data_IF_572025825380
#
_entry.id   IF_572025825380
#
_cell.length_a   1.000
_cell.length_b   1.000
_cell.length_c   1.000
_cell.angle_alpha   90.00
_cell.angle_beta   90.00
_cell.angle_gamma   90.00
#
_symmetry.space_group_name_H-M   'P 1'
#
loop_
_entity.id
_entity.type
_entity.pdbx_description
1 polymer ?
#
# COMPACT_ATOMS: atom_id res chain seq x y z
N UNK A 1 2.66 36.30 10.33
CA UNK A 1 3.80 35.13 10.71
C UNK A 1 5.11 35.49 10.08
N UNK A 2 6.23 35.27 10.55
CA UNK A 2 7.40 35.65 9.93
C UNK A 2 7.04 34.65 8.26
N UNK A 3 8.07 35.01 7.68
CA UNK A 3 7.81 34.53 6.02
C UNK A 3 8.46 33.26 6.08
N UNK A 4 8.55 32.68 5.64
CA UNK A 4 8.78 31.00 5.12
C UNK A 4 9.93 31.18 4.77
N UNK A 5 11.06 30.37 5.09
CA UNK A 5 12.29 30.51 4.39
C UNK A 5 12.08 30.04 3.01
N UNK A 6 12.72 30.43 1.53
CA UNK A 6 12.21 29.95 0.08
C UNK A 6 13.46 29.53 0.02
N UNK A 7 13.65 27.97 -0.45
CA UNK A 7 14.60 27.40 -1.10
C UNK A 7 15.16 27.91 -2.34
N UNK A 8 16.18 28.32 -2.44
CA UNK A 8 17.70 28.75 -3.62
C UNK A 8 17.81 28.30 -4.72
N UNK A 9 17.43 26.82 -4.39
CA UNK A 9 17.87 26.17 -6.27
C UNK A 9 16.94 26.11 -7.15
N UNK A 10 17.75 26.22 -8.27
CA UNK A 10 16.72 26.21 -9.97
C UNK A 10 15.07 25.63 -8.94
N UNK A 11 13.99 25.06 -9.25
CA UNK A 11 12.85 24.31 -9.44
C UNK A 11 13.31 23.20 -10.10
N UNK A 12 13.68 23.14 -10.91
CA UNK A 12 14.32 21.75 -11.82
C UNK A 12 15.28 20.66 -10.88
N UNK A 13 16.16 21.61 -10.42
CA UNK A 13 17.10 21.04 -9.63
C UNK A 13 16.50 20.37 -7.76
N UNK A 14 15.26 21.03 -7.73
CA UNK A 14 14.65 20.73 -6.72
C UNK A 14 14.02 19.55 -6.80
N UNK A 15 13.12 19.81 -7.73
CA UNK A 15 12.60 18.49 -8.52
C UNK A 15 13.33 17.11 -8.44
N UNK A 16 14.35 17.13 -9.35
CA UNK A 16 15.48 15.97 -9.71
C UNK A 16 15.62 15.23 -8.08
N UNK A 17 16.42 16.51 -7.15
CA UNK A 17 16.59 15.97 -5.84
C UNK A 17 15.51 15.45 -4.70
N UNK A 18 14.36 15.71 -5.30
CA UNK A 18 13.25 15.22 -4.54
C UNK A 18 12.77 13.85 -5.13
N UNK A 19 13.04 14.17 -6.58
CA UNK A 19 12.47 12.33 -7.15
C UNK A 19 13.60 11.51 -6.74
N UNK A 20 14.68 11.47 -6.64
CA UNK A 20 15.93 10.75 -6.98
C UNK A 20 16.89 10.26 -5.12
N UNK A 21 16.56 11.63 -4.54
CA UNK A 21 16.81 11.98 -2.91
C UNK A 21 16.59 12.27 -2.28
N UNK A 22 14.81 12.05 -1.77
CA UNK A 22 13.89 12.80 -1.44
C UNK A 22 14.31 13.23 0.50
N UNK A 23 15.23 11.58 1.20
CA UNK A 23 15.23 12.54 2.45
C UNK A 23 16.46 13.76 2.48
N UNK A 24 17.51 13.46 1.54
CA UNK A 24 18.82 14.25 1.61
C UNK A 24 17.97 15.18 1.16
N UNK A 25 17.34 15.08 0.42
CA UNK A 25 16.51 17.09 -0.08
C UNK A 25 15.98 17.13 1.31
N UNK A 26 15.27 16.85 2.15
CA UNK A 26 14.25 17.32 3.48
C UNK A 26 15.63 17.55 4.19
N UNK A 27 16.35 16.61 4.89
CA UNK A 27 17.22 16.85 5.59
C UNK A 27 18.26 18.02 5.84
N UNK A 28 19.01 18.23 4.39
CA UNK A 28 19.51 19.58 3.91
C UNK A 28 19.17 20.75 3.62
N UNK A 29 17.26 20.66 3.85
CA UNK A 29 16.63 21.84 3.65
C UNK A 29 16.15 22.09 5.16
N UNK A 30 15.96 21.19 5.87
CA UNK A 30 15.78 21.53 7.71
C UNK A 30 16.85 21.79 8.29
N UNK A 31 18.37 20.94 7.82
CA UNK A 31 19.70 21.94 8.59
C UNK A 31 19.32 23.19 8.29
N UNK A 32 19.38 24.11 7.14
CA UNK A 32 19.51 25.30 6.44
C UNK A 32 18.27 26.34 7.05
N UNK A 33 16.98 25.68 7.11
CA UNK A 33 16.06 26.79 7.61
C UNK A 33 14.88 26.37 8.34
N UNK A 34 15.47 25.18 8.85
CA UNK A 34 14.67 24.55 10.45
C UNK A 34 13.38 24.09 10.22
N UNK A 35 12.46 24.62 10.89
CA UNK A 35 11.21 23.98 10.65
C UNK A 35 10.16 23.96 9.77
N UNK A 36 10.79 24.92 8.81
CA UNK A 36 9.67 25.48 7.84
C UNK A 36 10.30 25.79 6.53
N UNK A 37 10.09 25.10 5.26
CA UNK A 37 10.57 25.37 4.21
C UNK A 37 9.66 25.89 3.13
N UNK A 38 9.89 26.93 2.40
CA UNK A 38 9.19 26.35 0.66
C UNK A 38 9.94 26.08 -0.21
N UNK A 39 9.73 25.16 -1.14
CA UNK A 39 10.34 24.32 -1.93
C UNK A 39 9.65 24.68 -3.18
N UNK A 40 10.53 25.50 -4.64
CA UNK A 40 9.77 25.72 -5.46
C UNK A 40 9.44 24.50 -6.65
N UNK A 41 8.62 23.95 -6.73
CA UNK A 41 8.73 22.80 -7.75
C UNK A 41 8.44 23.19 -9.60
N UNK A 42 7.94 22.15 -10.57
CA UNK A 42 8.06 23.11 -11.52
C UNK A 42 6.63 22.93 -11.87
N UNK A 43 5.54 22.54 -11.08
CA UNK A 43 4.01 22.39 -11.20
C UNK A 43 2.71 22.64 -10.21
N UNK A 44 3.58 22.33 -9.04
CA UNK A 44 3.17 23.52 -7.57
C UNK A 44 4.27 23.69 -6.65
N UNK A 45 4.11 24.47 -5.99
CA UNK A 45 4.61 25.16 -5.02
C UNK A 45 4.93 24.12 -3.82
N UNK A 46 5.98 23.87 -2.93
CA UNK A 46 5.29 22.68 -1.47
C UNK A 46 6.17 24.11 -0.46
N UNK A 47 5.02 23.43 0.56
CA UNK A 47 5.62 24.24 2.11
C UNK A 47 5.69 22.79 2.74
N UNK A 48 7.19 22.38 3.27
CA UNK A 48 7.46 21.84 4.02
C UNK A 48 7.43 22.33 5.28
N UNK A 49 7.06 21.29 6.74
CA UNK A 49 6.59 21.29 8.10
C UNK A 49 6.79 20.34 8.31
N UNK A 50 7.47 20.31 9.51
CA UNK A 50 8.11 19.72 10.49
C UNK A 50 7.94 19.74 12.30
N UNK A 51 7.72 21.27 12.40
CA UNK A 51 7.09 21.84 13.46
C UNK A 51 6.41 20.75 14.45
N UNK A 52 6.08 20.72 15.20
CA UNK A 52 5.20 19.79 15.75
C UNK A 52 3.54 20.40 16.09
N UNK A 53 3.23 21.91 16.40
CA UNK A 53 2.41 22.61 16.06
C UNK A 53 2.12 22.13 14.80
N UNK A 54 2.81 22.52 13.67
CA UNK A 54 1.95 22.90 12.86
C UNK A 54 1.41 21.54 11.83
N UNK A 55 2.13 20.26 12.71
CA UNK A 55 2.03 19.19 12.21
C UNK A 55 0.17 19.05 13.07
N UNK A 56 -0.13 19.29 14.19
CA UNK A 56 -1.45 19.00 14.49
C UNK A 56 -2.05 20.14 13.52
N UNK A 57 -1.80 21.06 13.97
CA UNK A 57 -2.99 21.74 12.76
C UNK A 57 -3.22 21.13 11.47
N UNK A 58 -2.64 20.75 10.81
CA UNK A 58 -2.66 20.48 9.52
C UNK A 58 -3.73 19.05 9.64
N UNK A 59 -3.19 17.83 10.84
CA UNK A 59 -3.82 17.41 11.09
C UNK A 59 -5.62 17.13 11.54
N UNK A 60 -5.25 18.20 12.05
CA UNK A 60 -6.64 18.75 12.92
C UNK A 60 -7.58 19.45 12.58
N UNK A 61 -7.13 20.23 10.92
CA UNK A 61 -8.10 21.09 10.66
C UNK A 61 -8.34 21.21 9.38
N UNK A 62 -8.59 19.71 8.79
CA UNK A 62 -8.81 19.10 7.48
C UNK A 62 -10.47 19.14 7.32
N UNK A 63 -11.18 19.68 6.10
CA UNK A 63 -12.11 19.81 6.00
C UNK A 63 -12.55 21.18 5.98
N UNK A 64 -12.10 22.06 6.43
CA UNK A 64 -12.00 23.57 7.42
C UNK A 64 -11.26 24.18 6.18
N UNK A 65 -9.96 25.09 6.36
CA UNK A 65 -9.29 25.66 5.55
C UNK A 65 -8.23 24.70 5.17
N UNK A 66 -8.23 23.33 5.46
CA UNK A 66 -7.15 22.58 4.92
C UNK A 66 -8.07 21.65 4.52
N UNK A 67 -7.61 21.01 3.11
CA UNK A 67 -7.97 19.80 2.57
C UNK A 67 -7.01 18.97 2.26
N UNK A 68 -6.96 17.32 1.94
CA UNK A 68 -6.14 16.39 1.29
C UNK A 68 -6.51 15.89 0.08
N UNK A 69 -6.61 16.64 -0.96
CA UNK A 69 -7.64 16.35 -2.29
C UNK A 69 -6.65 15.04 -3.19
N UNK A 70 -7.41 13.89 -3.14
CA UNK A 70 -7.00 12.79 -4.12
C UNK A 70 -6.67 13.10 -5.84
N UNK A 71 -6.79 14.63 -5.90
CA UNK A 71 -6.62 14.76 -7.25
C UNK A 71 -4.69 15.00 -7.46
N UNK A 72 -4.18 15.39 -6.37
CA UNK A 72 -3.12 15.20 -5.85
C UNK A 72 -2.37 13.77 -6.51
N UNK A 73 -3.44 12.67 -6.13
CA UNK A 73 -2.70 11.51 -5.93
C UNK A 73 -2.68 11.26 -7.63
N UNK A 74 -3.11 11.69 -8.47
CA UNK A 74 -3.27 11.21 -10.20
C UNK A 74 -1.79 10.69 -10.58
N UNK A 75 -1.12 10.17 -9.96
CA UNK A 75 0.61 10.06 -10.21
C UNK A 75 0.33 8.42 -10.54
N UNK A 76 -0.69 7.72 -9.69
CA UNK A 76 -0.77 6.59 -9.18
C UNK A 76 -2.31 5.92 -10.23
N UNK A 77 -2.30 6.85 -11.24
CA UNK A 77 -4.03 6.63 -11.52
C UNK A 77 -3.76 5.26 -12.66
N UNK A 78 -2.74 4.83 -13.02
CA UNK A 78 -2.40 3.83 -14.12
C UNK A 78 -1.99 2.63 -12.92
N UNK A 79 -2.13 2.82 -12.13
CA UNK A 79 -1.08 1.56 -11.07
C UNK A 79 -2.61 1.30 -10.37
N UNK A 80 -3.64 2.32 -9.96
CA UNK A 80 -5.19 1.91 -8.93
C UNK A 80 -5.93 2.12 -9.94
N UNK A 81 -6.25 3.16 -10.86
CA UNK A 81 -7.35 3.21 -11.75
C UNK A 81 -8.03 4.65 -11.35
N UNK A 82 -9.15 5.00 -11.86
CA UNK A 82 -9.57 6.41 -11.63
C UNK A 82 -10.41 6.29 -10.49
N UNK A 83 -11.28 5.40 -10.02
CA UNK A 83 -11.96 5.29 -9.12
C UNK A 83 -11.51 4.87 -7.94
N UNK A 84 -10.21 4.63 -7.48
CA UNK A 84 -9.50 4.07 -6.31
C UNK A 84 -9.92 5.31 -5.07
N UNK A 85 -10.20 4.95 -4.15
CA UNK A 85 -10.35 5.18 -2.92
C UNK A 85 -9.52 6.66 -2.68
N UNK A 86 -8.22 6.71 -3.03
CA UNK A 86 -7.05 7.39 -2.85
C UNK A 86 -7.17 8.16 -3.60
N UNK A 87 -7.58 8.18 -4.67
CA UNK A 87 -8.03 9.29 -6.24
C UNK A 87 -9.13 10.41 -5.72
N UNK A 88 -9.70 10.01 -4.70
CA UNK A 88 -11.14 10.73 -4.58
C UNK A 88 -11.53 11.83 -3.79
N UNK A 89 -11.88 12.57 -3.92
CA UNK A 89 -12.45 13.71 -2.90
C UNK A 89 -13.68 14.17 -2.18
N UNK A 90 -13.63 14.40 -1.47
CA UNK A 90 -14.78 15.29 -0.70
C UNK A 90 -15.82 14.33 -0.51
N UNK A 91 -17.17 14.39 -0.78
CA UNK A 91 -18.47 13.39 -0.78
C UNK A 91 -18.23 11.81 -1.33
N UNK A 92 -17.56 11.88 -3.13
CA UNK A 92 -17.22 10.76 -3.46
C UNK A 92 -16.68 9.45 -2.57
N UNK A 93 -15.19 10.50 -2.32
CA UNK A 93 -14.44 9.56 -1.12
C UNK A 93 -14.63 9.10 -0.14
N UNK A 94 -15.62 10.04 0.56
CA UNK A 94 -16.50 9.62 2.07
C UNK A 94 -17.74 8.33 1.67
N UNK A 95 -18.22 8.47 0.64
CA UNK A 95 -19.28 7.67 0.21
C UNK A 95 -18.56 6.54 -0.14
N UNK A 96 -17.18 6.02 -0.65
CA UNK A 96 -16.68 5.35 -1.29
C UNK A 96 -15.92 4.65 -0.15
N UNK A 97 -15.30 5.50 0.76
CA UNK A 97 -14.82 4.81 2.19
C UNK A 97 -15.57 3.78 2.96
N UNK A 98 -17.13 4.40 3.18
CA UNK A 98 -18.36 3.77 4.04
C UNK A 98 -18.40 2.40 3.12
N UNK A 99 -18.10 1.83 2.01
CA UNK A 99 -18.38 0.96 0.97
C UNK A 99 -17.21 -0.32 1.23
N UNK A 100 -16.24 0.42 1.20
CA UNK A 100 -14.67 0.19 1.49
C UNK A 100 -14.31 -0.30 3.18
N UNK A 101 -14.15 0.15 4.39
CA UNK A 101 -14.16 -0.31 5.42
C UNK A 101 -14.42 -1.05 6.26
N UNK A 102 -16.14 -1.19 6.30
CA UNK A 102 -16.29 -2.20 6.58
C UNK A 102 -15.43 -3.68 7.16
N UNK A 103 -14.98 -4.09 6.18
CA UNK A 103 -13.94 -5.54 6.16
C UNK A 103 -12.60 -5.31 6.96
N UNK A 104 -12.75 -4.16 7.16
CA UNK A 104 -11.49 -3.67 8.29
C UNK A 104 -11.97 -3.32 9.46
N UNK A 105 -12.95 -3.71 10.00
CA UNK A 105 -13.67 -3.55 11.28
C UNK A 105 -13.83 -4.60 12.07
N UNK A 106 -13.93 -4.72 13.76
CA UNK A 106 -14.58 -5.86 14.53
C UNK A 106 -14.16 -7.18 14.47
N UNK A 107 -15.20 -8.07 14.51
CA UNK A 107 -14.96 -9.68 14.36
C UNK A 107 -14.15 -9.98 13.36
N UNK A 108 -14.20 -9.01 12.45
CA UNK A 108 -13.73 -9.50 10.47
C UNK A 108 -11.63 -9.89 11.14
N UNK A 109 -11.65 -8.76 11.91
CA UNK A 109 -10.35 -8.64 12.10
C UNK A 109 -9.61 -9.87 12.76
N UNK A 110 -10.33 -10.53 13.36
CA UNK A 110 -9.62 -12.10 14.16
C UNK A 110 -9.32 -12.65 13.10
N UNK A 111 -10.43 -12.85 12.22
CA UNK A 111 -10.17 -13.77 11.20
C UNK A 111 -8.84 -13.75 10.50
N UNK A 112 -8.85 -12.44 10.12
CA UNK A 112 -7.64 -12.04 9.14
C UNK A 112 -6.04 -12.70 10.00
N UNK A 113 -6.50 -12.46 11.41
CA UNK A 113 -5.14 -12.09 12.20
C UNK A 113 -4.66 -14.30 12.03
N UNK A 114 -5.95 -15.32 12.23
CA UNK A 114 -5.81 -16.83 12.08
C UNK A 114 -5.19 -16.76 10.71
N UNK A 115 -5.81 -16.23 9.86
CA UNK A 115 -4.96 -16.11 8.17
C UNK A 115 -3.18 -15.31 8.08
N UNK A 116 -3.49 -14.69 8.99
CA UNK A 116 -1.74 -13.93 8.86
C UNK A 116 -0.89 -14.86 9.59
N UNK A 117 -1.42 -15.57 10.60
CA UNK A 117 -0.74 -16.54 12.16
C UNK A 117 -0.27 -17.87 10.83
N UNK A 118 -1.47 -18.52 10.62
CA UNK A 118 -1.18 -19.37 9.29
C UNK A 118 -0.04 -19.54 7.92
N UNK A 119 -0.36 -18.20 7.49
CA UNK A 119 0.29 -17.70 6.55
C UNK A 119 1.73 -17.73 7.18
N UNK A 120 2.23 -16.86 7.80
CA UNK A 120 3.54 -16.54 8.66
C UNK A 120 4.29 -17.99 8.87
N UNK A 121 3.03 -18.72 9.94
CA UNK A 121 4.16 -20.27 10.35
C UNK A 121 4.25 -21.16 8.94
N UNK A 122 3.55 -21.03 7.73
CA UNK A 122 4.11 -21.84 6.73
C UNK A 122 5.49 -20.86 6.05
N UNK A 123 5.15 -19.96 5.94
CA UNK A 123 6.40 -19.53 5.49
C UNK A 123 8.01 -19.36 6.22
N UNK A 124 7.74 -19.61 7.40
CA UNK A 124 8.98 -19.86 8.21
C UNK A 124 9.10 -21.31 8.28
N UNK A 125 8.19 -22.17 8.26
CA UNK A 125 8.48 -23.52 8.40
C UNK A 125 9.54 -24.16 7.35
N UNK A 126 9.82 -23.55 6.56
CA UNK A 126 10.95 -23.81 5.49
C UNK A 126 12.25 -23.06 5.90
N UNK A 127 12.55 -22.56 6.93
CA UNK A 127 13.78 -22.18 7.79
C UNK A 127 14.32 -22.87 8.92
N UNK A 128 15.18 -23.27 8.60
CA UNK A 128 16.08 -24.06 9.52
C UNK A 128 17.03 -23.20 10.84
N UNK A 129 17.13 -23.55 12.07
CA UNK A 129 17.53 -22.96 12.92
C UNK A 129 18.91 -22.71 12.08
N UNK A 130 19.30 -21.16 12.45
CA UNK A 130 20.66 -20.86 12.40
C UNK A 130 20.74 -20.63 11.03
N UNK A 131 19.90 -20.68 10.09
CA UNK A 131 20.16 -20.06 8.71
C UNK A 131 19.18 -18.61 8.59
N UNK A 132 20.95 -18.26 8.11
CA UNK A 132 20.58 -16.80 7.85
C UNK A 132 19.18 -16.65 6.19
N UNK A 133 18.25 -15.39 6.24
CA UNK A 133 17.58 -14.83 5.47
C UNK A 133 17.41 -13.41 5.58
N UNK A 134 16.70 -13.41 4.37
CA UNK A 134 16.72 -11.86 3.93
C UNK A 134 15.32 -11.52 4.54
N UNK A 135 15.43 -10.69 5.54
CA UNK A 135 13.53 -10.18 6.16
C UNK A 135 12.73 -9.67 4.91
N UNK A 136 13.15 -8.42 4.31
CA UNK A 136 12.57 -8.21 3.36
C UNK A 136 11.58 -9.10 2.48
N UNK A 137 12.63 -10.09 1.88
CA UNK A 137 12.18 -11.12 1.30
C UNK A 137 11.21 -11.90 1.55
N UNK A 138 11.20 -12.66 2.75
CA UNK A 138 10.56 -13.32 3.63
C UNK A 138 9.44 -12.38 3.84
N UNK A 139 8.87 -11.17 4.30
CA UNK A 139 7.50 -10.53 5.00
C UNK A 139 6.93 -9.90 3.52
N UNK A 140 8.23 -9.69 2.28
CA UNK A 140 7.08 -8.99 1.31
C UNK A 140 6.37 -10.78 0.65
N UNK A 141 6.76 -11.72 0.37
CA UNK A 141 6.30 -13.07 -0.07
C UNK A 141 5.12 -13.19 1.05
N UNK A 142 4.99 -13.40 2.42
CA UNK A 142 4.03 -13.44 3.45
C UNK A 142 3.37 -12.16 3.31
N UNK A 143 3.52 -11.18 3.38
CA UNK A 143 2.64 -10.37 2.47
C UNK A 143 1.85 -10.09 1.66
N UNK A 144 2.21 -10.82 0.30
CA UNK A 144 1.61 -10.59 -0.82
C UNK A 144 0.96 -11.62 -0.68
N UNK A 145 1.45 -12.94 -0.13
CA UNK A 145 -0.03 -14.56 0.40
C UNK A 145 -0.95 -13.48 1.32
N UNK A 146 -0.73 -12.87 2.09
CA UNK A 146 -1.83 -12.55 2.78
C UNK A 146 -2.60 -11.63 2.27
N UNK A 147 -2.34 -10.89 0.54
CA UNK A 147 -3.26 -10.03 0.28
C UNK A 147 -3.93 -10.95 -0.82
N UNK A 148 -3.38 -11.82 -1.50
CA UNK A 148 -4.16 -13.21 -2.50
C UNK A 148 -5.06 -13.57 -1.61
N UNK A 149 -5.28 -14.04 -0.20
CA UNK A 149 -6.11 -14.73 0.44
C UNK A 149 -6.85 -13.90 0.89
N UNK A 150 -6.71 -13.20 1.91
CA UNK A 150 -7.91 -12.00 2.35
C UNK A 150 -8.83 -11.30 1.63
N UNK A 151 -7.85 -10.24 0.69
CA UNK A 151 -8.08 -9.39 -0.39
C UNK A 151 -8.84 -10.14 -2.06
N UNK A 152 -8.27 -10.81 -2.66
CA UNK A 152 -8.58 -11.38 -3.48
C UNK A 152 -9.65 -13.03 -3.23
N UNK A 153 -9.32 -13.37 -2.15
CA UNK A 153 -9.80 -15.01 -1.83
C UNK A 153 -9.29 -15.95 -2.05
N UNK A 154 -8.12 -15.76 -2.77
CA UNK A 154 -7.27 -16.78 -3.88
C UNK A 154 -6.13 -17.16 -2.91
N UNK A 155 -6.69 -19.14 -2.61
CA UNK A 155 -5.79 -19.44 -1.52
C UNK A 155 -4.35 -20.54 -2.14
N UNK A 156 -5.28 -21.27 -3.60
CA UNK A 156 -4.09 -21.66 -4.28
C UNK A 156 -4.55 -22.19 -5.62
N UNK A 157 -3.76 -22.69 -6.54
CA UNK A 157 -4.19 -23.07 -7.80
C UNK A 157 -3.10 -22.02 -8.75
N UNK A 158 -3.38 -22.89 -9.85
CA UNK A 158 -2.35 -21.79 -11.37
C UNK A 158 -3.30 -20.11 -11.38
N UNK A 159 -4.45 -19.76 -11.41
CA UNK A 159 -4.66 -18.28 -10.88
C UNK A 159 -4.04 -17.77 -9.84
N UNK A 160 -4.53 -18.02 -8.94
CA UNK A 160 -3.46 -17.55 -7.61
C UNK A 160 -1.59 -17.32 -7.64
N UNK A 161 -1.12 -17.83 -8.17
CA UNK A 161 0.08 -17.99 -8.77
C UNK A 161 0.34 -17.18 -9.49
N UNK A 162 -0.28 -17.08 -10.88
CA UNK A 162 -0.08 -16.01 -11.89
C UNK A 162 -0.61 -14.90 -11.41
N UNK A 163 -1.53 -14.64 -10.85
CA UNK A 163 -1.67 -13.18 -10.66
C UNK A 163 -0.68 -12.78 -9.55
N UNK A 164 -0.09 -13.69 -8.34
CA UNK A 164 0.46 -13.41 -7.30
C UNK A 164 2.31 -12.99 -7.90
N UNK A 165 2.91 -13.87 -9.31
CA UNK A 165 4.07 -12.95 -9.91
C UNK A 165 3.67 -11.94 -10.77
N UNK A 166 2.58 -11.54 -11.18
CA UNK A 166 2.44 -10.65 -12.23
C UNK A 166 1.67 -9.32 -11.19
N UNK A 167 1.30 -9.43 -9.87
CA UNK A 167 1.18 -8.44 -9.15
C UNK A 167 2.68 -7.82 -8.32
N UNK A 168 3.80 -8.87 -7.82
CA UNK A 168 4.97 -8.82 -7.52
C UNK A 168 6.00 -8.04 -8.83
N UNK A 169 5.48 -8.84 -10.17
CA UNK A 169 6.48 -7.88 -11.38
C UNK A 169 6.19 -6.24 -11.54
N UNK A 170 4.73 -6.24 -11.21
CA UNK A 170 4.20 -4.94 -11.56
C UNK A 170 4.37 -3.69 -10.61
N UNK A 171 4.26 -4.38 -9.27
CA UNK A 171 5.23 -3.54 -8.13
C UNK A 171 6.55 -3.21 -7.98
N UNK A 172 7.49 -4.11 -8.36
CA UNK A 172 8.56 -3.70 -8.57
C UNK A 172 9.34 -3.43 -9.59
N UNK A 173 8.62 -3.01 -11.05
CA UNK A 173 8.83 -2.29 -12.11
C UNK A 173 8.46 -0.79 -11.34
N UNK A 174 7.54 -0.86 -10.63
CA UNK A 174 7.52 0.70 -9.71
C UNK A 174 8.16 1.07 -8.62
N UNK A 175 9.60 0.37 -8.44
CA UNK A 175 10.26 0.11 -6.84
C UNK A 175 11.68 1.04 -7.24
N UNK A 176 12.21 1.40 -6.57
CA UNK A 176 13.49 1.81 -6.80
C UNK A 176 13.50 3.36 -7.68
N UNK A 177 15.28 3.82 -8.01
CA UNK A 177 14.99 4.83 -8.95
C UNK A 177 14.56 5.09 -10.26
N UNK A 178 14.51 4.18 -10.48
CA UNK A 178 13.86 3.72 -12.35
C UNK A 178 12.32 3.39 -12.00
N UNK A 179 11.78 2.81 -11.09
CA UNK A 179 10.60 3.08 -11.08
C UNK A 179 9.78 4.37 -10.36
N UNK A 180 10.43 5.03 -9.57
CA UNK A 180 10.25 6.51 -9.72
C UNK A 180 9.79 7.51 -10.34
N UNK A 181 11.06 6.79 -11.49
CA UNK A 181 10.89 8.16 -12.57
C UNK A 181 9.78 7.27 -13.90
N UNK A 182 9.62 6.30 -13.22
CA UNK A 182 7.86 5.72 -14.15
C UNK A 182 6.98 6.49 -13.53
N UNK A 183 6.89 6.62 -12.35
CA UNK A 183 5.93 7.23 -11.58
C UNK A 183 5.74 8.81 -12.19
N UNK A 184 6.96 9.38 -12.02
CA UNK A 184 6.61 10.79 -12.07
C UNK A 184 7.44 11.59 -13.48
N UNK A 185 7.61 10.68 -14.42
CA UNK A 185 7.64 10.80 -16.21
C UNK A 185 6.55 10.40 -16.80
N UNK A 186 5.67 11.10 -17.27
CA UNK A 186 4.41 11.02 -18.14
C UNK A 186 5.25 10.31 -19.24
N UNK A 187 6.13 10.58 -20.07
CA UNK A 187 6.72 10.33 -21.19
C UNK A 187 6.74 8.69 -20.97
N UNK A 188 7.59 8.36 -20.11
CA UNK A 188 8.18 7.23 -19.97
C UNK A 188 7.02 6.25 -20.18
N UNK A 189 5.74 5.80 -19.69
CA UNK A 189 4.62 5.35 -19.30
C UNK A 189 4.09 5.41 -20.56
N UNK A 190 3.81 6.35 -21.93
CA UNK A 190 3.16 6.44 -22.89
C UNK A 190 4.07 5.43 -23.43
N UNK A 191 2.61 4.35 -24.45
CA UNK A 191 2.73 3.17 -25.58
C UNK A 191 4.09 4.10 -26.50
N UNK A 192 4.95 3.56 -26.92
CA UNK A 192 6.09 4.15 -27.52
C UNK A 192 6.20 3.22 -28.94
N UNK A 193 5.75 2.12 -28.91
CA UNK A 193 5.81 0.63 -29.25
C UNK A 193 6.38 -0.04 -28.64
N UNK A 194 6.36 -1.95 -29.07
CA UNK A 194 6.51 -2.66 -28.64
C UNK A 194 7.72 -3.01 -27.37
N UNK A 195 8.77 -2.05 -27.89
CA UNK A 195 10.19 -2.17 -26.81
C UNK A 195 9.81 -0.69 -25.74
N UNK A 196 8.97 -0.49 -25.31
CA UNK A 196 8.58 0.77 -24.70
C UNK A 196 8.43 0.14 -23.43
N UNK A 197 9.10 0.93 -22.31
CA UNK A 197 8.42 0.23 -20.68
C UNK A 197 6.94 1.11 -20.54
N UNK A 198 6.13 2.05 -21.51
CA UNK A 198 5.06 1.95 -21.38
C UNK A 198 3.95 0.69 -22.12
N UNK A 199 4.63 0.12 -23.25
CA UNK A 199 3.63 -0.76 -23.69
C UNK A 199 3.87 -2.14 -22.88
N UNK A 200 4.97 -2.21 -22.07
CA UNK A 200 5.59 -3.66 -21.20
C UNK A 200 3.93 -3.49 -19.96
N UNK A 201 4.44 -2.49 -19.60
CA UNK A 201 3.61 -1.36 -18.03
C UNK A 201 1.94 -2.17 -18.74
N UNK A 202 1.90 -1.69 -20.01
CA UNK A 202 0.34 -1.40 -20.32
C UNK A 202 -0.25 -3.14 -20.72
N UNK A 203 0.54 -3.53 -21.67
CA UNK A 203 0.58 -5.21 -21.69
C UNK A 203 0.39 -5.95 -20.50
N UNK A 204 1.28 -5.43 -19.16
CA UNK A 204 0.93 -6.37 -17.78
C UNK A 204 -0.34 -6.31 -16.92
N UNK A 205 -0.43 -4.83 -16.78
CA UNK A 205 -1.88 -3.90 -16.44
C UNK A 205 -3.08 -4.70 -17.36
N UNK A 206 -3.19 -5.57 -18.53
CA UNK A 206 -3.78 -5.66 -19.00
C UNK A 206 -3.97 -7.50 -18.43
N UNK A 207 -2.86 -8.06 -18.45
CA UNK A 207 -2.86 -9.24 -17.88
C UNK A 207 -3.56 -9.58 -16.51
N UNK A 208 -3.41 -8.67 -15.41
CA UNK A 208 -3.50 -8.50 -14.46
C UNK A 208 -5.09 -8.34 -14.51
N UNK A 209 -5.73 -7.56 -15.05
CA UNK A 209 -7.08 -6.87 -15.10
C UNK A 209 -7.98 -8.03 -15.73
N UNK A 210 -7.35 -8.68 -16.76
CA UNK A 210 -8.41 -10.01 -17.36
C UNK A 210 -8.53 -11.11 -16.15
N UNK A 211 -6.96 -11.25 -15.28
CA UNK A 211 -7.67 -12.16 -13.90
C UNK A 211 -8.70 -11.71 -12.86
N UNK A 212 -8.49 -10.54 -12.66
CA UNK A 212 -8.95 -9.74 -11.20
C UNK A 212 -10.53 -9.45 -11.95
N UNK A 213 -11.00 -9.50 -13.34
CA UNK A 213 -12.35 -9.24 -14.18
C UNK A 213 -12.82 -10.94 -14.09
N UNK A 214 -11.34 -11.73 -14.70
CA UNK A 214 -12.88 -12.93 -14.23
C UNK A 214 -12.75 -13.46 -12.81
N UNK A 215 -12.21 -13.05 -11.95
CA UNK A 215 -12.59 -13.32 -10.52
C UNK A 215 -13.22 -13.08 -10.07
N UNK A 216 -13.72 -11.28 -10.70
CA UNK A 216 -15.46 -10.88 -10.07
C UNK A 216 -16.24 -11.51 -11.13
N UNK A 217 -16.11 -12.02 -11.74
CA UNK A 217 -17.61 -12.34 -13.19
C UNK A 217 -17.61 -13.96 -12.81
N UNK A 218 -16.45 -14.76 -11.79
CA UNK A 218 -16.98 -15.70 -11.54
C UNK A 218 -17.53 -15.91 -10.53
N UNK A 219 -17.42 -14.83 -9.14
CA UNK A 219 -17.98 -14.79 -8.65
C UNK A 219 -19.60 -14.14 -8.42
N UNK A 220 -19.80 -13.59 -9.46
CA UNK A 220 -20.97 -12.76 -9.42
C UNK A 220 -21.84 -14.35 -10.20
N UNK A 221 -21.43 -14.90 -10.96
CA UNK A 221 -21.74 -16.08 -11.66
C UNK A 221 -22.42 -16.90 -10.78
N UNK A 222 -21.41 -17.58 -9.52
CA UNK A 222 -21.59 -18.44 -8.24
C UNK A 222 -21.17 -17.46 -7.01
N UNK A 223 -22.23 -17.06 -6.39
CA UNK A 223 -22.11 -16.59 -5.35
C UNK A 223 -21.83 -17.43 -4.31
N UNK A 224 -20.82 -17.94 -3.47
CA UNK A 224 -20.27 -18.90 -2.62
C UNK A 224 -20.88 -17.79 -0.79
N UNK A 225 -21.61 -17.88 -0.52
CA UNK A 225 -21.87 -17.30 1.28
C UNK A 225 -21.79 -17.88 1.86
N UNK A 226 -20.48 -18.88 2.21
CA UNK A 226 -19.43 -18.99 3.18
C UNK A 226 -18.36 -18.70 2.56
N UNK A 227 -17.73 -17.82 1.58
CA UNK A 227 -16.66 -17.09 1.48
C UNK A 227 -16.84 -15.59 1.66
N UNK A 228 -15.45 -15.30 3.18
CA UNK A 228 -15.36 -14.49 3.61
C UNK A 228 -14.43 -13.25 3.35
N UNK A 229 -13.89 -13.25 2.25
CA UNK A 229 -12.43 -12.27 2.12
C UNK A 229 -12.99 -10.97 1.69
N UNK A 230 -12.29 -10.75 0.97
CA UNK A 230 -12.53 -9.11 0.96
C UNK A 230 -13.28 -8.50 -0.23
N UNK A 231 -12.74 -9.21 -0.89
CA UNK A 231 -13.45 -9.17 -2.39
C UNK A 231 -15.28 -9.79 -2.61
N UNK A 232 -15.71 -10.60 -1.86
CA UNK A 232 -16.32 -10.93 -1.72
C UNK A 232 -17.93 -10.04 -0.62
N UNK A 233 -17.00 -9.51 0.25
CA UNK A 233 -17.72 -8.29 0.83
C UNK A 233 -17.93 -7.01 -0.13
N UNK A 234 -16.79 -6.86 -0.63
CA UNK A 234 -16.81 -5.48 -1.59
C UNK A 234 -17.76 -5.48 -2.45
N UNK A 235 -18.23 -7.20 -3.04
CA UNK A 235 -19.30 -7.49 -4.08
C UNK A 235 -21.03 -6.98 -3.21
N UNK A 236 -20.81 -7.46 -2.02
CA UNK A 236 -21.91 -7.69 -1.14
C UNK A 236 -22.59 -6.04 -0.63
N UNK A 237 -21.38 -5.29 -0.62
CA UNK A 237 -21.13 -3.65 -0.10
C UNK A 237 -22.42 -3.31 -0.84
N UNK A 238 -23.45 -2.10 0.12
CA UNK A 238 -24.44 -1.32 -0.97
C UNK A 238 -24.21 -0.23 -0.39
N UNK A 239 -24.15 1.04 -0.57
CA UNK A 239 -24.46 2.33 -0.25
C UNK A 239 -25.93 2.43 0.50
N UNK A 240 -26.02 4.12 0.70
CA UNK A 240 -27.42 4.24 1.13
C UNK A 240 -28.59 4.72 0.10
N UNK A 241 -27.97 4.36 -1.29
CA UNK A 241 -29.44 4.10 -2.45
C UNK A 241 -29.29 2.97 -2.73
N UNK A 242 -28.39 1.85 -2.05
CA UNK A 242 -28.99 0.28 -2.31
C UNK A 242 -27.99 0.28 -3.71
N UNK A 243 -26.91 0.83 -3.97
CA UNK A 243 -26.26 0.73 -5.34
C UNK A 243 -24.96 -0.13 -4.59
N UNK A 244 -24.58 -0.77 -5.19
CA UNK A 244 -22.88 -1.76 -5.34
C UNK A 244 -22.41 -1.27 -5.88
N UNK A 245 -20.72 -1.75 -5.93
CA UNK A 245 -19.65 -1.38 -6.60
C UNK A 245 -19.58 -2.14 -7.72
N UNK A 246 -19.10 -1.26 -9.40
CA UNK A 246 -19.29 -1.41 -10.04
C UNK A 246 -18.01 -2.76 -10.48
N UNK A 247 -17.66 -3.19 -11.80
CA UNK A 247 -16.80 -3.98 -11.50
C UNK A 247 -15.22 -3.21 -11.78
N UNK A 248 -15.34 -1.97 -12.59
CA UNK A 248 -14.07 -0.94 -12.41
C UNK A 248 -13.72 -0.76 -10.99
N UNK A 249 -14.78 -0.45 -10.10
CA UNK A 249 -14.73 0.14 -8.92
C UNK A 249 -13.98 -0.80 -8.28
N UNK A 250 -14.52 -2.15 -8.29
CA UNK A 250 -13.80 -3.57 -7.65
C UNK A 250 -12.55 -3.39 -8.01
N UNK A 251 -11.94 -3.64 -8.95
CA UNK A 251 -10.77 -3.40 -9.66
C UNK A 251 -10.15 -2.40 -8.94
N UNK A 252 -10.49 -1.50 -9.30
CA UNK A 252 -9.57 -0.28 -8.88
C UNK A 252 -9.36 -0.41 -7.10
N UNK A 253 -10.40 -0.64 -6.34
CA UNK A 253 -10.21 -1.18 -4.53
C UNK A 253 -9.40 -2.04 -4.51
N UNK A 254 -9.58 -3.00 -5.23
CA UNK A 254 -8.62 -4.41 -5.52
C UNK A 254 -7.22 -4.14 -5.35
N UNK A 255 -6.77 -3.18 -6.64
CA UNK A 255 -5.48 -2.57 -6.94
C UNK A 255 -4.93 -1.74 -5.45
N UNK A 256 -6.00 -0.84 -5.31
CA UNK A 256 -5.75 -0.05 -4.05
C UNK A 256 -5.62 -0.54 -2.55
N UNK A 257 -6.36 -1.58 -2.33
CA UNK A 257 -5.83 -2.38 -1.20
C UNK A 257 -4.52 -3.25 -1.18
N UNK A 258 -4.32 -3.81 -2.45
CA UNK A 258 -2.94 -4.52 -2.66
C UNK A 258 -1.58 -3.17 -2.78
N UNK A 259 -1.72 -2.18 -3.35
CA UNK A 259 -0.42 -1.05 -3.22
C UNK A 259 -0.78 -0.51 -1.63
N UNK A 260 -1.65 -0.40 -0.96
CA UNK A 260 -1.83 -0.20 0.44
C UNK A 260 -1.34 -1.13 1.63
N UNK A 261 -1.15 -2.35 1.57
CA UNK A 261 -1.39 -3.12 2.63
C UNK A 261 0.25 -3.88 2.25
N UNK A 262 0.50 -3.69 0.75
CA UNK A 262 1.65 -5.16 0.96
C UNK A 262 3.09 -4.45 1.13
N UNK A 263 3.33 -3.86 0.46
CA UNK A 263 5.05 -2.99 0.67
C UNK A 263 5.04 -2.47 2.06
N UNK A 264 4.33 -1.58 2.31
CA UNK A 264 4.32 -0.99 3.99
C UNK A 264 4.53 -1.75 4.86
N UNK A 265 3.36 -2.97 5.21
CA UNK A 265 3.35 -3.65 6.03
C UNK A 265 4.95 -4.64 6.14
N UNK A 266 5.10 -4.82 5.39
CA UNK A 266 6.04 -5.85 4.70
C UNK A 266 7.48 -5.11 5.02
N UNK A 267 7.63 -3.94 4.86
CA UNK A 267 8.58 -3.00 5.30
C UNK A 267 8.82 -2.71 6.98
N UNK A 268 7.88 -2.34 7.06
CA UNK A 268 7.60 -1.97 8.86
C UNK A 268 8.19 -3.54 9.32
N UNK A 269 7.52 -4.33 8.96
CA UNK A 269 8.07 -5.41 10.03
C UNK A 269 9.48 -6.02 9.57
N UNK A 270 9.79 -5.80 8.15
CA UNK A 270 11.40 -6.03 8.28
C UNK A 270 12.37 -5.34 8.66
N UNK A 271 12.07 -3.91 8.93
CA UNK A 271 12.91 -2.98 9.87
C UNK A 271 12.49 -3.36 11.29
N UNK A 272 11.29 -3.61 11.67
CA UNK A 272 11.51 -4.90 13.16
C UNK A 272 12.13 -5.42 13.14
N UNK A 273 11.94 -6.79 12.68
CA UNK A 273 12.74 -7.64 12.97
C UNK A 273 14.78 -7.24 12.58
N UNK A 274 15.00 -5.87 11.75
CA UNK A 274 15.99 -5.54 11.83
C UNK A 274 16.46 -5.26 13.35
N UNK A 275 15.74 -4.19 13.79
CA UNK A 275 15.86 -3.52 14.99
C UNK A 275 15.83 -4.47 16.73
N UNK A 276 14.79 -5.41 15.92
CA UNK A 276 14.69 -6.71 17.37
C UNK A 276 16.25 -7.40 17.10
N UNK A 277 17.13 -7.89 16.33
CA UNK A 277 18.00 -8.69 15.91
C UNK A 277 18.80 -7.41 16.87
N UNK A 278 19.33 -6.51 16.30
CA UNK A 278 20.08 -5.16 16.60
C UNK A 278 20.04 -4.98 18.35
N UNK A 279 18.98 -4.81 18.79
CA UNK A 279 18.86 -4.55 20.43
C UNK A 279 18.58 -5.75 20.92
N UNK A 280 19.29 -6.47 21.32
CA UNK A 280 18.84 -7.46 22.04
C UNK A 280 17.97 -7.37 23.51
N UNK A 281 18.06 -6.20 24.41
CA UNK A 281 17.34 -6.02 25.14
C UNK A 281 15.83 -5.77 24.66
N UNK A 282 15.53 -5.61 23.37
CA UNK A 282 14.17 -5.81 22.99
C UNK A 282 13.34 -6.57 22.74
N UNK A 283 14.60 -7.41 22.21
CA UNK A 283 14.14 -8.98 21.58
C UNK A 283 13.81 -9.63 23.08
N UNK A 284 14.53 -9.57 24.05
CA UNK A 284 14.25 -10.27 25.44
C UNK A 284 13.18 -9.73 26.01
N UNK A 285 12.65 -8.35 25.88
CA UNK A 285 11.25 -8.19 26.16
C UNK A 285 10.13 -8.60 25.67
N UNK A 286 10.51 -8.65 24.39
CA UNK A 286 9.11 -9.13 23.67
C UNK A 286 9.02 -10.56 23.70
N UNK A 287 10.29 -11.37 23.91
CA UNK A 287 10.21 -12.90 24.41
C UNK A 287 9.61 -13.26 25.78
N UNK A 288 9.41 -12.14 26.40
CA UNK A 288 9.09 -12.26 27.57
C UNK A 288 7.90 -11.75 27.78
N UNK A 289 7.11 -11.17 26.52
CA UNK A 289 5.55 -10.46 26.60
C UNK A 289 4.62 -11.98 26.56
N UNK A 290 3.88 -11.90 27.63
CA UNK A 290 2.80 -13.00 27.69
C UNK A 290 2.02 -12.65 26.66
N UNK A 291 2.34 -13.63 25.72
CA UNK A 291 1.08 -13.64 24.61
C UNK A 291 -0.23 -14.51 25.23
N UNK A 292 -1.07 -13.07 25.21
CA UNK A 292 -2.84 -13.43 25.84
C UNK A 292 -2.58 -15.24 25.38
N UNK A 293 -3.65 -15.66 26.23
CA UNK A 293 -3.75 -16.94 26.63
C UNK A 293 -4.72 -18.10 25.87
N UNK A 294 -5.48 -17.12 24.74
CA UNK A 294 -6.44 -16.73 24.09
C UNK A 294 -5.49 -17.33 22.66
N UNK A 295 -4.40 -16.26 22.22
CA UNK A 295 -3.69 -16.94 20.86
C UNK A 295 -2.42 -18.00 21.36
N UNK A 296 -2.46 -18.51 22.88
CA UNK A 296 -1.70 -19.56 23.21
C UNK A 296 -1.98 -20.52 22.91
N UNK A 297 -3.51 -20.70 23.72
CA UNK A 297 -4.10 -22.36 22.94
C UNK A 297 -4.65 -22.09 21.39
N UNK A 298 -4.50 -21.01 20.38
CA UNK A 298 -4.81 -21.50 19.31
C UNK A 298 -3.14 -21.44 18.55
N UNK A 299 -2.41 -21.27 18.93
CA UNK A 299 -0.91 -21.32 18.21
C UNK A 299 0.08 -22.59 18.46
N UNK A 300 -0.84 -23.30 18.87
CA UNK A 300 -0.13 -24.93 19.60
C UNK A 300 1.07 -24.22 19.93
N UNK A 301 1.03 -25.00 20.86
CA UNK A 301 2.30 -25.34 21.94
C UNK A 301 3.70 -25.64 20.74
N UNK A 302 4.81 -24.71 20.35
CA UNK A 302 5.57 -25.00 20.29
C UNK A 302 6.48 -25.11 21.33
N UNK A 303 7.01 -26.37 21.55
CA UNK A 303 8.20 -26.60 22.73
C UNK A 303 9.32 -27.05 21.86
#
# INVERSE_FOLDING_TARGET
>A
MPAIPKAQAPALVQFYNWILHPLAFMETHYRQMGDRFLACGTLMDWIFLSHPDDLKYVLTHDGQELSAPGEYNKILTNLLGHNSLMLLSGAQHRQRRQLVMPPFHGERLKVYGELIGTITREAIADLAPGQAFKARELTHQISMQIILQAVFGLRQGERCQRLGRLLAQRLDLSSGPLGSALIFLPLLRRDWGAWSPGHQLKALAQQIDDLIFSEIQDFRADPDPDRSDILSLLLAARDAEGQGLSDQELRDELMTLLVAGHETTATAIAWSLYWVHHLPDVGAQLRQEKMPKTLMNRLGTCA
#
